data_IF_195860578815
#
_entry.id   IF_195860578815
#
_cell.length_a   1.000
_cell.length_b   1.000
_cell.length_c   1.000
_cell.angle_alpha   90.00
_cell.angle_beta   90.00
_cell.angle_gamma   90.00
#
_symmetry.space_group_name_H-M   'P 1'
#
loop_
_entity.id
_entity.type
_entity.pdbx_description
1 polymer ?
#
# COMPACT_ATOMS: atom_id res chain seq x y z
N UNK A 1 -85.06 38.82 2.86
CA UNK A 1 -84.96 37.30 2.86
C UNK A 1 -83.47 36.56 2.39
N UNK A 2 -83.20 36.81 3.54
CA UNK A 2 -81.45 36.18 4.15
C UNK A 2 -81.16 34.53 3.68
N UNK A 3 -80.60 34.17 2.67
CA UNK A 3 -80.17 32.61 2.89
C UNK A 3 -78.86 32.69 3.59
N UNK A 4 -78.70 32.42 5.05
CA UNK A 4 -76.80 32.13 5.05
C UNK A 4 -76.45 30.79 4.54
N UNK A 5 -75.65 30.72 3.43
CA UNK A 5 -74.87 29.78 3.46
C UNK A 5 -73.46 29.26 4.28
N UNK A 6 -73.89 28.55 4.92
CA UNK A 6 -72.64 27.79 6.09
C UNK A 6 -71.76 26.97 5.08
N UNK A 7 -70.83 27.31 5.36
CA UNK A 7 -69.33 26.61 4.40
C UNK A 7 -68.75 25.97 5.24
N UNK A 8 -69.08 24.65 5.64
CA UNK A 8 -68.18 23.25 5.99
C UNK A 8 -66.96 23.67 5.48
N UNK A 9 -65.25 24.01 6.22
CA UNK A 9 -64.47 23.85 5.70
C UNK A 9 -64.26 22.33 6.56
N UNK A 10 -64.05 21.20 5.50
CA UNK A 10 -63.34 19.66 6.19
C UNK A 10 -61.82 20.39 5.98
N UNK A 11 -61.31 20.20 7.08
CA UNK A 11 -59.62 20.40 7.14
C UNK A 11 -59.18 18.77 6.87
N UNK A 12 -58.94 18.52 6.25
CA UNK A 12 -57.93 17.00 5.71
C UNK A 12 -56.85 17.42 6.28
N UNK A 13 -56.46 16.48 7.43
CA UNK A 13 -55.22 16.36 7.86
C UNK A 13 -54.36 15.19 7.06
N UNK A 14 -53.36 15.54 6.45
CA UNK A 14 -52.98 14.58 5.64
C UNK A 14 -51.93 14.16 6.66
N UNK A 15 -52.07 12.85 7.18
CA UNK A 15 -51.07 11.88 7.90
C UNK A 15 -49.90 11.39 7.18
N UNK A 16 -49.10 12.71 6.78
CA UNK A 16 -47.66 11.68 6.08
C UNK A 16 -47.20 10.75 7.04
N UNK A 17 -46.83 9.33 6.74
CA UNK A 17 -45.84 8.64 7.70
C UNK A 17 -44.30 9.28 7.08
N UNK A 18 -43.94 9.76 8.45
CA UNK A 18 -42.52 10.21 8.82
C UNK A 18 -41.37 9.07 7.82
N UNK A 19 -41.01 9.36 7.20
CA UNK A 19 -40.27 8.95 6.71
C UNK A 19 -38.59 8.42 7.28
N UNK A 20 -38.56 7.77 8.18
CA UNK A 20 -37.26 7.30 8.56
C UNK A 20 -36.02 7.05 7.81
N UNK A 21 -35.66 8.23 7.81
CA UNK A 21 -34.08 8.32 6.88
C UNK A 21 -33.08 7.50 7.98
N UNK A 22 -33.11 6.13 7.43
CA UNK A 22 -31.98 5.49 8.25
C UNK A 22 -31.01 6.56 7.90
N UNK A 23 -30.09 6.96 8.14
CA UNK A 23 -28.40 7.53 8.35
C UNK A 23 -27.32 5.92 8.17
N UNK A 24 -27.13 5.52 7.24
CA UNK A 24 -26.42 4.41 6.64
C UNK A 24 -24.66 5.34 7.58
N UNK A 25 -24.20 5.37 8.75
CA UNK A 25 -23.13 5.34 9.07
C UNK A 25 -22.04 5.17 8.11
N UNK A 26 -21.90 5.63 7.38
CA UNK A 26 -20.40 5.70 6.00
C UNK A 26 -19.62 5.52 6.82
N UNK A 27 -19.28 4.42 7.59
CA UNK A 27 -18.12 3.89 8.23
C UNK A 27 -17.26 3.75 6.91
N UNK A 28 -15.85 4.79 6.73
CA UNK A 28 -14.77 4.29 5.63
C UNK A 28 -14.33 2.57 5.99
N UNK A 29 -14.08 2.42 4.81
CA UNK A 29 -13.77 0.57 4.20
C UNK A 29 -12.50 0.88 5.72
N UNK A 30 -12.49 -0.36 5.91
CA UNK A 30 -11.06 -1.13 6.87
C UNK A 30 -10.37 -2.11 6.70
N UNK A 31 -9.28 -2.26 6.25
CA UNK A 31 -8.48 -3.46 6.20
C UNK A 31 -8.75 -4.34 7.39
N UNK A 32 -9.15 -5.60 6.78
CA UNK A 32 -9.16 -6.78 7.60
C UNK A 32 -8.43 -7.63 8.56
N UNK A 33 -7.58 -7.76 7.19
CA UNK A 33 -6.36 -8.79 7.18
C UNK A 33 -7.15 -10.49 6.75
N UNK A 34 -5.86 -10.56 6.31
CA UNK A 34 -6.11 -12.01 5.32
C UNK A 34 -6.41 -12.83 6.89
N UNK A 35 -6.53 -13.15 8.09
CA UNK A 35 -6.82 -13.71 8.97
C UNK A 35 -8.44 -13.92 8.80
N UNK A 36 -9.02 -12.86 9.08
CA UNK A 36 -10.46 -12.75 8.68
C UNK A 36 -10.79 -13.95 7.40
N UNK A 37 -10.11 -13.93 6.60
CA UNK A 37 -10.50 -14.86 5.03
C UNK A 37 -10.25 -16.34 5.63
N UNK A 38 -9.72 -16.09 6.50
CA UNK A 38 -9.53 -17.99 7.26
C UNK A 38 -10.50 -19.12 7.40
N UNK A 39 -11.13 -18.16 8.13
CA UNK A 39 -12.79 -18.53 8.84
C UNK A 39 -13.50 -19.39 7.80
N UNK A 40 -13.92 -18.79 6.68
CA UNK A 40 -14.22 -19.57 5.22
C UNK A 40 -13.44 -20.33 3.90
N UNK A 41 -12.32 -19.83 4.14
CA UNK A 41 -10.96 -20.45 2.96
C UNK A 41 -10.15 -20.93 3.59
N UNK A 42 -10.17 -22.06 5.00
CA UNK A 42 -9.07 -22.46 5.86
C UNK A 42 -8.04 -23.49 4.72
N UNK A 43 -8.12 -24.11 3.86
CA UNK A 43 -7.21 -24.49 3.17
C UNK A 43 -7.04 -23.98 1.90
N UNK A 44 -7.25 -23.02 1.27
CA UNK A 44 -6.75 -21.96 0.34
C UNK A 44 -6.25 -21.62 1.18
N UNK A 45 -6.18 -20.30 2.80
CA UNK A 45 -5.51 -19.91 3.28
C UNK A 45 -4.11 -20.40 3.84
N UNK A 46 -4.34 -21.90 4.11
CA UNK A 46 -2.98 -22.65 4.55
C UNK A 46 -2.33 -22.92 3.50
N UNK A 47 -2.58 -22.71 2.14
CA UNK A 47 -1.67 -23.08 0.92
C UNK A 47 -0.95 -21.30 0.59
N UNK A 48 -1.57 -20.66 1.10
CA UNK A 48 -1.19 -19.27 0.60
C UNK A 48 -0.47 -18.86 1.70
N UNK A 49 -0.34 -19.10 2.81
CA UNK A 49 0.08 -18.40 4.44
C UNK A 49 1.73 -18.68 4.23
N UNK A 50 2.81 -18.14 4.37
CA UNK A 50 4.01 -18.16 4.47
C UNK A 50 5.14 -18.65 2.78
N UNK A 51 3.58 -18.52 1.21
CA UNK A 51 4.07 -18.86 0.32
C UNK A 51 4.93 -17.49 -0.34
N UNK A 52 5.87 -17.40 -1.40
CA UNK A 52 6.02 -16.71 -2.38
C UNK A 52 4.70 -15.01 -2.24
N UNK A 53 3.70 -15.69 -2.42
CA UNK A 53 2.53 -14.98 -2.78
C UNK A 53 2.05 -14.01 -1.48
N UNK A 54 2.62 -14.67 -0.34
CA UNK A 54 1.74 -13.97 0.77
C UNK A 54 3.52 -13.39 1.07
N UNK A 55 4.46 -13.47 0.46
CA UNK A 55 5.69 -12.41 0.67
C UNK A 55 5.76 -11.51 0.23
N UNK A 56 5.01 -11.91 -0.98
CA UNK A 56 4.54 -10.68 -2.58
C UNK A 56 5.05 -8.96 -1.94
N UNK A 57 3.97 -8.51 -0.63
CA UNK A 57 4.09 -7.45 -0.33
C UNK A 57 4.26 -7.33 0.78
N UNK A 58 4.77 -6.71 1.57
CA UNK A 58 5.15 -6.60 2.93
C UNK A 58 5.35 -5.03 3.78
N UNK A 59 5.07 -5.03 5.14
CA UNK A 59 5.54 -4.13 5.49
C UNK A 59 7.18 -3.86 5.50
N UNK A 60 7.96 -2.98 5.24
CA UNK A 60 9.27 -3.06 5.79
C UNK A 60 9.44 -3.33 7.01
N UNK A 61 10.16 -4.87 7.28
CA UNK A 61 10.26 -4.83 8.63
C UNK A 61 11.63 -5.40 9.07
N UNK A 62 12.36 -5.59 9.90
CA UNK A 62 13.22 -6.80 10.05
C UNK A 62 13.15 -8.26 9.35
N UNK A 63 12.39 -8.32 9.24
CA UNK A 63 12.09 -9.72 8.72
C UNK A 63 11.05 -9.96 7.27
N UNK A 64 11.21 -8.54 6.67
CA UNK A 64 10.88 -8.69 5.08
C UNK A 64 11.76 -8.30 4.32
N UNK A 65 12.79 -7.11 4.81
CA UNK A 65 13.81 -6.51 4.02
C UNK A 65 14.93 -7.57 3.88
N UNK A 66 14.87 -8.21 2.95
CA UNK A 66 16.00 -8.82 2.05
C UNK A 66 17.80 -8.17 1.71
N UNK A 67 17.18 -6.28 1.57
CA UNK A 67 18.52 -6.34 0.83
C UNK A 67 19.60 -5.62 1.68
N UNK A 68 20.57 -5.73 1.40
CA UNK A 68 21.46 -5.02 2.51
C UNK A 68 21.62 -3.74 2.68
N UNK A 69 20.96 -3.11 3.92
CA UNK A 69 20.44 -1.59 3.82
C UNK A 69 22.05 -1.20 5.23
N UNK A 70 22.87 -1.80 4.97
CA UNK A 70 24.19 -1.37 6.42
C UNK A 70 24.79 -0.91 5.54
N UNK A 71 24.59 0.79 5.40
CA UNK A 71 25.13 1.75 4.67
C UNK A 71 26.50 1.64 4.03
N UNK A 72 25.46 0.77 2.62
CA UNK A 72 25.67 0.60 1.59
C UNK A 72 25.68 1.33 0.15
N UNK A 73 25.79 1.68 -0.59
CA UNK A 73 26.11 2.28 -2.14
C UNK A 73 26.10 1.00 -3.26
N UNK A 74 25.08 1.70 -4.33
CA UNK A 74 25.43 0.86 -5.90
C UNK A 74 25.42 2.39 -6.67
N UNK A 75 26.15 2.04 -7.72
CA UNK A 75 26.07 3.18 -8.75
C UNK A 75 25.62 2.24 -10.16
N UNK A 76 24.85 3.51 -10.90
CA UNK A 76 24.42 3.07 -12.08
C UNK A 76 24.93 3.89 -13.26
N UNK A 77 25.11 4.06 -13.85
CA UNK A 77 25.34 5.10 -14.99
C UNK A 77 25.87 6.74 -14.36
N UNK A 78 26.27 6.10 -13.48
CA UNK A 78 26.82 7.64 -12.25
C UNK A 78 25.85 7.82 -11.71
N UNK A 79 24.51 7.68 -11.47
CA UNK A 79 24.14 7.61 -10.37
C UNK A 79 24.27 6.70 -9.41
N UNK A 80 24.21 7.69 -8.27
CA UNK A 80 24.61 6.93 -6.95
C UNK A 80 23.24 6.69 -6.42
N UNK A 81 22.82 5.39 -5.69
CA UNK A 81 22.05 5.14 -4.63
C UNK A 81 22.55 4.43 -3.55
N UNK A 82 22.10 4.98 -1.96
CA UNK A 82 22.63 4.78 -0.95
C UNK A 82 21.36 4.08 -0.09
N UNK A 83 21.65 3.11 0.52
CA UNK A 83 20.48 2.60 1.31
C UNK A 83 21.02 2.01 2.79
N UNK A 84 20.09 2.50 3.70
CA UNK A 84 20.79 3.00 4.92
C UNK A 84 19.70 2.43 5.78
N UNK A 85 20.19 2.71 7.49
CA UNK A 85 18.75 2.40 8.25
C UNK A 85 18.47 3.49 9.40
N UNK A 86 18.02 4.33 9.93
CA UNK A 86 17.41 4.64 10.98
C UNK A 86 17.14 4.29 11.82
N UNK A 87 17.22 3.38 12.75
CA UNK A 87 16.68 3.05 13.69
C UNK A 87 15.78 2.06 13.21
N UNK A 88 14.88 1.44 13.49
CA UNK A 88 14.02 0.23 12.61
C UNK A 88 13.19 0.63 11.35
N UNK A 89 13.95 1.87 11.04
CA UNK A 89 13.13 2.49 9.35
C UNK A 89 14.54 2.12 8.47
N UNK A 90 14.06 2.12 6.76
CA UNK A 90 14.88 1.81 5.73
C UNK A 90 14.88 2.89 5.01
N UNK A 91 16.31 3.34 4.64
CA UNK A 91 15.68 4.38 3.94
C UNK A 91 16.36 4.61 1.91
N UNK A 92 16.48 4.71 1.20
CA UNK A 92 17.46 4.79 0.31
C UNK A 92 17.27 6.60 -0.53
N UNK A 93 18.31 6.58 -0.57
CA UNK A 93 18.79 7.89 -1.10
C UNK A 93 19.57 8.05 -2.54
N UNK A 94 18.96 8.51 -3.44
CA UNK A 94 18.60 8.90 -5.11
C UNK A 94 18.36 9.97 -5.12
N UNK A 95 18.26 10.23 -6.61
CA UNK A 95 18.33 11.29 -7.12
C UNK A 95 16.71 11.34 -7.68
N UNK A 96 15.99 12.30 -7.18
CA UNK A 96 14.60 12.97 -7.19
C UNK A 96 14.40 12.92 -9.04
N UNK A 97 12.82 13.28 -9.08
CA UNK A 97 12.69 13.76 -10.49
C UNK A 97 13.57 15.20 -11.30
N UNK A 98 13.97 16.25 -10.02
CA UNK A 98 14.89 17.19 -10.50
C UNK A 98 16.37 16.96 -10.47
N UNK A 99 16.74 15.77 -9.90
CA UNK A 99 18.21 15.19 -10.31
C UNK A 99 18.69 15.25 -8.89
N UNK A 100 18.24 16.12 -8.21
CA UNK A 100 18.33 16.09 -6.35
C UNK A 100 18.98 14.96 -5.44
N UNK A 101 19.73 14.86 -5.24
CA UNK A 101 19.79 13.69 -3.92
C UNK A 101 18.67 13.97 -2.65
N UNK A 102 17.80 12.92 -3.02
CA UNK A 102 16.70 13.07 -1.41
C UNK A 102 16.61 11.93 -1.40
N UNK A 103 16.31 11.72 0.49
CA UNK A 103 16.13 10.54 1.22
C UNK A 103 14.64 10.14 1.12
N UNK A 104 14.36 9.06 0.98
CA UNK A 104 13.03 8.50 0.76
C UNK A 104 13.07 6.92 1.77
N UNK A 105 11.85 7.33 2.59
CA UNK A 105 11.43 6.19 3.39
C UNK A 105 11.00 4.97 3.17
N UNK A 106 11.58 3.95 3.25
CA UNK A 106 10.69 2.65 2.42
C UNK A 106 9.62 2.13 3.40
N UNK A 107 8.39 2.23 2.82
CA UNK A 107 7.00 2.03 3.53
C UNK A 107 6.84 0.23 2.98
N UNK A 108 7.00 -0.90 2.03
CA UNK A 108 6.92 -2.00 1.36
C UNK A 108 7.84 -2.17 0.48
N UNK A 109 8.09 -3.71 1.19
CA UNK A 109 8.83 -4.64 0.19
C UNK A 109 8.03 -5.16 -1.02
N UNK A 110 8.52 -5.26 -2.08
CA UNK A 110 7.74 -6.01 -3.24
C UNK A 110 8.85 -6.38 -3.78
N UNK A 111 7.83 -8.21 -4.28
CA UNK A 111 8.74 -9.08 -4.37
C UNK A 111 9.91 -9.79 -3.34
N UNK A 112 9.68 -11.31 -3.34
CA UNK A 112 10.51 -11.96 -2.28
C UNK A 112 11.80 -12.59 -3.12
N UNK A 113 11.50 -13.49 -4.23
CA UNK A 113 12.55 -14.27 -4.87
C UNK A 113 12.38 -14.10 -6.47
N UNK A 114 13.18 -14.52 -7.57
CA UNK A 114 14.42 -14.09 -6.99
C UNK A 114 15.12 -12.86 -6.89
N UNK A 115 14.50 -11.87 -6.97
CA UNK A 115 14.77 -10.24 -6.60
C UNK A 115 13.61 -9.30 -5.31
N UNK A 116 13.99 -8.68 -4.88
CA UNK A 116 12.83 -7.60 -4.34
C UNK A 116 13.08 -6.20 -4.71
N UNK A 117 11.85 -5.33 -4.15
CA UNK A 117 12.41 -4.23 -4.82
C UNK A 117 11.84 -3.18 -3.48
N UNK A 118 11.69 -2.35 -3.42
CA UNK A 118 11.17 -1.34 -2.41
C UNK A 118 10.08 -0.52 -2.91
N UNK A 119 8.73 -0.42 -2.24
CA UNK A 119 8.02 0.95 -2.52
C UNK A 119 8.30 1.86 -1.18
N UNK A 120 8.22 3.60 -2.25
CA UNK A 120 8.16 4.38 -1.38
C UNK A 120 7.18 5.26 -1.50
N UNK A 121 6.22 5.67 -0.29
CA UNK A 121 5.06 6.23 -0.90
C UNK A 121 5.18 7.89 -0.94
N UNK A 122 4.47 8.61 -2.17
CA UNK A 122 4.60 10.01 -2.31
C UNK A 122 3.34 10.37 -1.26
N UNK A 123 3.64 11.96 -1.09
CA UNK A 123 2.00 13.13 -0.07
C UNK A 123 0.85 12.97 -1.51
N UNK A 124 0.78 12.10 -2.44
CA UNK A 124 -0.35 12.32 -3.03
C UNK A 124 -0.91 10.82 -3.62
N UNK A 125 -0.56 9.93 -2.33
CA UNK A 125 -0.59 8.43 -2.12
C UNK A 125 -0.50 7.64 -3.26
N UNK A 126 0.35 8.09 -4.26
CA UNK A 126 1.29 7.33 -4.94
C UNK A 126 2.06 6.46 -4.36
N UNK A 127 2.44 4.70 -4.52
CA UNK A 127 3.55 4.41 -4.18
C UNK A 127 4.37 3.82 -5.42
N UNK A 128 5.58 3.76 -5.49
CA UNK A 128 6.33 3.54 -6.05
C UNK A 128 7.21 2.66 -5.95
N UNK A 129 7.89 1.55 -6.84
CA UNK A 129 8.86 0.89 -7.23
C UNK A 129 10.52 2.04 -7.90
N UNK A 130 11.69 1.95 -6.86
CA UNK A 130 12.64 2.11 -7.80
C UNK A 130 13.47 1.27 -8.91
N UNK A 131 14.12 1.82 -9.91
CA UNK A 131 14.17 0.90 -11.29
C UNK A 131 15.77 0.07 -10.27
N UNK A 132 15.95 0.12 -9.22
CA UNK A 132 16.80 -0.72 -8.04
C UNK A 132 16.27 -2.18 -7.28
N UNK A 133 16.79 -3.10 -7.47
CA UNK A 133 16.44 -4.27 -6.97
C UNK A 133 17.41 -4.71 -6.36
N UNK A 134 17.09 -5.70 -5.47
CA UNK A 134 17.90 -6.72 -4.41
C UNK A 134 18.33 -8.28 -5.00
N UNK A 135 19.02 -8.84 -5.56
CA UNK A 135 19.10 -10.07 -5.81
C UNK A 135 18.99 -10.95 -4.87
N UNK A 136 18.36 -11.51 -4.33
CA UNK A 136 17.71 -12.35 -3.61
C UNK A 136 18.01 -13.94 -3.43
N UNK A 137 18.77 -13.92 -4.49
CA UNK A 137 19.08 -15.61 -5.20
C UNK A 137 20.75 -15.72 -3.65
N UNK A 138 20.83 -17.00 -3.21
CA UNK A 138 22.41 -17.29 -3.11
C UNK A 138 23.58 -16.62 -3.68
N UNK A 139 24.50 -16.69 -3.05
CA UNK A 139 25.88 -15.69 -3.31
C UNK A 139 26.65 -16.47 -4.21
N UNK A 140 26.86 -17.77 -4.23
CA UNK A 140 26.56 -19.18 -4.94
C UNK A 140 26.45 -18.62 -6.24
N UNK A 141 24.97 -18.16 -6.58
CA UNK A 141 24.26 -18.38 -7.97
C UNK A 141 24.47 -16.52 -8.50
N UNK A 142 25.56 -16.06 -7.82
CA UNK A 142 25.56 -14.75 -8.07
C UNK A 142 24.52 -13.49 -7.79
N UNK A 143 23.80 -13.93 -6.58
CA UNK A 143 22.76 -13.04 -5.88
C UNK A 143 23.49 -12.50 -4.88
N UNK A 144 23.04 -12.05 -3.92
CA UNK A 144 23.18 -11.08 -2.33
C UNK A 144 23.70 -9.99 -3.04
N UNK A 145 23.15 -9.34 -3.89
CA UNK A 145 23.58 -7.93 -4.58
C UNK A 145 22.39 -7.42 -4.69
N UNK A 146 22.28 -5.81 -4.98
CA UNK A 146 22.17 -4.52 -5.97
C UNK A 146 22.02 -4.59 -7.15
N UNK A 147 21.16 -4.29 -7.69
CA UNK A 147 21.02 -4.52 -9.42
C UNK A 147 20.57 -3.12 -9.70
N UNK A 148 20.40 -2.82 -11.40
CA UNK A 148 19.20 -2.07 -11.77
C UNK A 148 18.59 -3.04 -12.92
N UNK A 149 17.16 -3.21 -12.59
CA UNK A 149 16.40 -3.61 -13.32
C UNK A 149 16.45 -3.08 -15.04
N UNK A 150 17.11 -2.49 -15.28
CA UNK A 150 17.19 -2.13 -17.07
C UNK A 150 18.59 -1.74 -17.31
N UNK A 151 19.79 -2.76 -17.00
CA UNK A 151 21.12 -2.42 -17.10
C UNK A 151 21.19 -1.72 -18.20
N UNK A 152 20.74 -1.59 -19.22
CA UNK A 152 21.19 -0.98 -20.88
C UNK A 152 20.61 0.42 -20.91
N UNK A 153 20.25 1.22 -19.67
CA UNK A 153 19.01 2.14 -19.88
C UNK A 153 19.99 3.51 -18.79
N UNK A 154 20.13 4.52 -19.19
CA UNK A 154 21.04 5.82 -18.93
C UNK A 154 19.78 6.41 -18.24
#
# INVERSE_FOLDING_TARGET
MTVFLRLFFISLICLLPAAHSFSVENTAASFVGADVCAGCHADQYSLWKGSHHDWAMQAATQQSVLGDFNQVSFEHYGERTEFYRQGQDYYIKTQNAEGKMQAFKVAYTFGFYPLQQYLIPFPDGRMQALGVAWDSRPKAEGGQRWFHLYPDEA
#
